data_IF_994217256645
#
_entry.id   IF_994217256645
#
_cell.length_a   1.000
_cell.length_b   1.000
_cell.length_c   1.000
_cell.angle_alpha   90.00
_cell.angle_beta   90.00
_cell.angle_gamma   90.00
#
_symmetry.space_group_name_H-M   'P 1'
#
loop_
_entity.id
_entity.type
_entity.pdbx_description
1 polymer ?
#
# COMPACT_ATOMS: atom_id res chain seq x y z
N UNK A 1 8.99 70.85 -44.82
CA UNK A 1 9.17 69.50 -44.63
C UNK A 1 9.71 69.25 -43.30
N UNK A 2 8.89 69.14 -42.47
CA UNK A 2 8.73 68.81 -40.50
C UNK A 2 9.01 67.67 -40.85
N UNK A 3 10.39 66.51 -40.06
CA UNK A 3 9.84 65.31 -39.48
C UNK A 3 9.48 64.84 -38.52
N UNK A 4 8.41 63.77 -38.68
CA UNK A 4 7.56 63.84 -37.14
C UNK A 4 8.70 62.52 -36.70
N UNK A 5 9.29 62.69 -35.02
CA UNK A 5 9.50 61.77 -34.51
C UNK A 5 8.89 61.17 -33.97
N UNK A 6 8.70 59.37 -34.08
CA UNK A 6 7.24 58.93 -32.92
C UNK A 6 7.97 58.28 -31.93
N UNK A 7 7.59 58.46 -31.06
CA UNK A 7 8.09 57.96 -29.86
C UNK A 7 7.09 56.63 -29.57
N UNK A 8 8.05 55.43 -30.10
CA UNK A 8 7.63 54.17 -29.42
C UNK A 8 7.68 54.06 -27.28
N UNK A 9 6.42 53.80 -26.93
CA UNK A 9 6.42 53.52 -25.71
C UNK A 9 6.85 52.14 -25.50
N UNK A 10 7.92 51.80 -24.92
CA UNK A 10 8.06 50.13 -24.83
C UNK A 10 7.92 49.83 -23.40
N UNK A 11 6.62 49.17 -23.19
CA UNK A 11 6.38 48.74 -21.99
C UNK A 11 7.42 47.78 -21.91
N UNK A 12 8.61 47.42 -21.20
CA UNK A 12 9.57 46.63 -20.26
C UNK A 12 8.23 45.91 -18.80
N UNK A 13 8.06 44.48 -19.25
CA UNK A 13 7.47 44.29 -18.47
C UNK A 13 8.57 43.00 -18.03
N UNK A 14 9.85 43.06 -17.51
CA UNK A 14 10.38 42.14 -16.74
C UNK A 14 10.10 42.09 -14.77
N UNK A 15 8.92 41.17 -14.70
CA UNK A 15 9.92 39.70 -13.87
C UNK A 15 9.42 39.04 -13.23
N UNK A 16 9.72 37.69 -12.93
CA UNK A 16 9.95 36.42 -12.53
C UNK A 16 8.57 36.48 -11.67
N UNK A 17 8.24 35.39 -11.67
CA UNK A 17 8.16 34.42 -10.33
C UNK A 17 7.63 32.91 -10.46
N UNK A 18 8.64 31.88 -10.86
CA UNK A 18 8.71 30.53 -10.25
C UNK A 18 7.53 29.15 -11.45
N UNK A 19 8.02 28.89 -12.30
CA UNK A 19 7.65 27.50 -12.68
C UNK A 19 7.38 26.55 -11.78
N UNK A 20 6.22 26.31 -10.76
CA UNK A 20 5.72 25.78 -10.02
C UNK A 20 5.66 24.41 -10.51
N UNK A 21 6.62 23.92 -9.87
CA UNK A 21 6.34 21.73 -10.27
C UNK A 21 5.15 21.95 -9.82
N UNK A 22 4.30 21.42 -10.90
CA UNK A 22 2.74 21.34 -11.32
C UNK A 22 2.77 19.59 -11.07
N UNK A 23 2.04 19.20 -10.42
CA UNK A 23 1.55 17.59 -10.49
C UNK A 23 1.09 17.50 -12.08
N UNK A 24 1.66 16.59 -12.90
CA UNK A 24 1.26 16.48 -14.51
C UNK A 24 0.32 17.17 -14.92
N UNK A 25 0.51 17.98 -15.84
CA UNK A 25 -1.39 18.19 -16.54
C UNK A 25 -2.39 16.86 -16.87
N UNK A 26 -1.98 16.07 -17.19
CA UNK A 26 -2.08 14.68 -17.29
C UNK A 26 -1.52 14.17 -17.09
N UNK A 27 -2.54 13.00 -16.19
CA UNK A 27 -1.52 11.90 -15.04
C UNK A 27 -2.76 10.89 -14.58
N UNK A 28 -2.66 10.15 -14.00
CA UNK A 28 -3.07 8.89 -13.08
C UNK A 28 -2.79 8.95 -12.02
N UNK A 29 -3.36 8.99 -10.93
CA UNK A 29 -2.91 8.86 -9.47
C UNK A 29 -3.86 7.87 -8.72
N UNK A 30 -2.90 6.52 -8.29
CA UNK A 30 -3.87 5.56 -7.64
C UNK A 30 -3.47 5.91 -6.38
N UNK A 31 -4.26 5.81 -5.59
CA UNK A 31 -4.52 5.52 -4.04
C UNK A 31 -4.52 4.11 -3.44
N UNK A 32 -4.43 3.21 -4.15
CA UNK A 32 -3.90 1.70 -3.58
C UNK A 32 -5.61 1.24 -3.42
N UNK A 33 -7.23 1.58 -4.46
CA UNK A 33 -8.14 1.51 -4.83
C UNK A 33 -8.56 2.13 -6.03
N UNK A 34 -8.65 3.47 -6.07
CA UNK A 34 -9.01 4.33 -7.21
C UNK A 34 -8.02 4.44 -7.82
N UNK A 35 -8.45 4.54 -9.25
CA UNK A 35 -7.22 5.93 -10.49
C UNK A 35 -7.66 6.92 -10.46
N UNK A 36 -7.93 7.81 -9.85
CA UNK A 36 -7.85 9.35 -10.37
C UNK A 36 -7.14 10.13 -11.44
N UNK A 37 -8.22 10.45 -12.44
CA UNK A 37 -7.36 11.64 -13.22
C UNK A 37 -7.38 12.80 -12.79
N UNK A 38 -6.30 13.18 -13.05
CA UNK A 38 -5.64 15.12 -12.66
C UNK A 38 -5.67 15.81 -14.09
N UNK A 39 -6.66 16.78 -13.64
CA UNK A 39 -6.57 18.52 -14.72
C UNK A 39 -6.28 19.32 -14.04
N UNK A 40 -5.53 19.91 -14.60
CA UNK A 40 -4.33 21.24 -14.08
C UNK A 40 -5.83 22.12 -14.70
N UNK A 41 -5.86 23.15 -13.81
CA UNK A 41 -6.96 24.73 -13.69
C UNK A 41 -5.63 25.74 -13.25
N UNK A 42 -6.75 26.84 -13.65
CA UNK A 42 -5.72 28.16 -13.63
C UNK A 42 -5.83 28.60 -11.94
N UNK A 43 -4.23 28.99 -11.95
CA UNK A 43 -3.60 29.01 -10.57
C UNK A 43 -3.05 28.10 -9.84
N UNK A 44 -2.71 26.94 -10.49
CA UNK A 44 -1.59 25.97 -10.17
C UNK A 44 -2.57 24.67 -9.50
N UNK A 45 -4.21 24.94 -9.40
CA UNK A 45 -5.64 24.33 -8.97
C UNK A 45 -5.38 22.65 -9.76
N UNK A 46 -6.02 21.68 -9.23
CA UNK A 46 -5.45 20.33 -10.04
C UNK A 46 -6.82 19.78 -9.48
N UNK A 47 -7.74 19.12 -10.21
CA UNK A 47 -8.84 18.79 -9.67
C UNK A 47 -9.00 17.16 -10.16
N UNK A 48 -8.92 16.40 -9.42
CA UNK A 48 -8.87 14.83 -8.99
C UNK A 48 -9.80 14.09 -9.44
N UNK A 49 -10.56 13.23 -10.58
CA UNK A 49 -11.63 13.00 -10.79
C UNK A 49 -11.73 11.40 -10.77
N UNK A 50 -12.52 10.50 -10.27
CA UNK A 50 -12.48 8.98 -10.84
C UNK A 50 -14.15 8.78 -10.66
N UNK A 51 -13.82 7.76 -11.34
CA UNK A 51 -15.47 6.88 -11.20
C UNK A 51 -15.53 5.34 -10.22
N UNK A 52 -15.93 5.20 -9.58
CA UNK A 52 -15.41 4.37 -9.12
C UNK A 52 -17.29 3.61 -8.04
N UNK A 53 -16.61 2.17 -8.97
CA UNK A 53 -18.56 0.97 -8.79
C UNK A 53 -20.01 2.07 -9.17
N UNK A 54 -20.18 2.92 -9.92
CA UNK A 54 -20.77 4.05 -9.98
C UNK A 54 -21.35 5.33 -9.06
N UNK A 55 -20.08 5.52 -8.54
CA UNK A 55 -20.20 6.27 -7.99
C UNK A 55 -18.72 7.58 -8.28
N UNK A 56 -19.10 8.77 -8.37
CA UNK A 56 -18.76 10.25 -8.82
C UNK A 56 -17.56 10.23 -7.76
N UNK A 57 -16.09 10.53 -7.78
CA UNK A 57 -15.41 10.85 -6.55
C UNK A 57 -14.89 12.33 -7.37
N UNK A 58 -14.76 13.14 -6.22
CA UNK A 58 -13.65 14.80 -6.69
C UNK A 58 -12.92 15.19 -5.74
N UNK A 59 -11.93 15.80 -5.41
CA UNK A 59 -11.06 16.78 -5.02
C UNK A 59 -10.61 17.89 -5.95
N UNK A 60 -10.52 18.44 -5.16
CA UNK A 60 -9.25 19.63 -5.67
C UNK A 60 -8.56 19.80 -4.57
N UNK A 61 -7.03 19.73 -5.03
CA UNK A 61 -5.56 20.33 -4.48
C UNK A 61 -5.31 21.74 -5.09
N UNK A 62 -5.35 22.51 -4.34
CA UNK A 62 -5.33 24.11 -3.90
C UNK A 62 -3.86 24.25 -3.78
N UNK A 63 -2.64 24.84 -4.20
CA UNK A 63 -1.52 25.41 -3.67
C UNK A 63 -1.18 26.03 -2.94
N UNK A 64 -0.63 25.43 -1.58
CA UNK A 64 -0.03 26.33 -0.77
C UNK A 64 0.31 27.41 -0.86
N UNK A 65 0.28 29.23 -0.82
CA UNK A 65 0.85 30.51 -1.18
C UNK A 65 2.70 30.07 -0.18
N UNK A 66 3.28 30.45 -1.16
CA UNK A 66 4.56 29.95 -0.59
C UNK A 66 5.39 28.93 -0.46
N UNK A 67 4.52 27.83 -0.56
CA UNK A 67 5.22 26.47 -0.34
C UNK A 67 4.83 25.77 -1.55
N UNK A 68 6.01 25.19 -1.98
CA UNK A 68 6.09 24.61 -3.30
C UNK A 68 5.92 23.07 -2.59
N UNK A 69 5.39 22.38 -4.03
CA UNK A 69 4.78 20.96 -3.48
C UNK A 69 3.91 20.60 -2.86
N UNK A 70 3.36 21.79 -1.86
CA UNK A 70 2.50 21.74 -0.70
C UNK A 70 0.74 22.38 -1.46
N UNK A 71 0.20 21.54 -1.09
CA UNK A 71 -1.92 21.77 -1.59
C UNK A 71 -2.63 21.09 -0.35
N UNK A 72 -3.40 22.25 -0.40
CA UNK A 72 -4.80 21.79 0.49
C UNK A 72 -5.41 21.02 0.16
N UNK A 73 -6.63 20.07 0.60
CA UNK A 73 -7.49 19.83 0.35
C UNK A 73 -9.27 20.47 -0.48
N UNK A 74 -9.78 20.83 -1.21
CA UNK A 74 -10.89 21.91 -1.16
C UNK A 74 -12.35 20.43 -1.96
N UNK A 75 -13.62 20.44 -1.64
CA UNK A 75 -14.40 19.68 -2.38
C UNK A 75 -14.06 19.93 -3.91
N UNK A 76 -14.61 19.05 -4.66
CA UNK A 76 -15.12 19.03 -6.03
C UNK A 76 -16.43 20.56 -6.29
N UNK A 77 -15.98 20.95 -7.46
CA UNK A 77 -17.60 22.04 -7.83
C UNK A 77 -19.24 21.29 -7.77
N UNK A 78 -19.50 19.54 -8.59
CA UNK A 78 -19.73 18.77 -8.52
C UNK A 78 -21.18 18.43 -7.83
N UNK A 79 -20.21 18.81 -6.55
CA UNK A 79 -20.78 17.61 -5.07
C UNK A 79 -20.75 16.28 -5.15
N UNK A 80 -19.68 15.80 -5.68
CA UNK A 80 -19.25 14.42 -5.66
C UNK A 80 -18.66 13.74 -4.58
N UNK A 81 -17.97 13.01 -4.23
CA UNK A 81 -17.64 12.54 -3.16
C UNK A 81 -16.11 12.61 -3.24
N UNK A 82 -15.76 13.24 -2.04
CA UNK A 82 -14.47 13.58 -1.48
C UNK A 82 -13.80 12.66 -0.16
N UNK A 83 -13.31 11.73 -0.67
CA UNK A 83 -12.24 10.68 -0.14
C UNK A 83 -11.51 11.31 0.97
N UNK A 84 -11.25 12.10 0.95
CA UNK A 84 -9.66 13.47 1.48
C UNK A 84 -10.23 14.38 1.93
N UNK A 85 -11.65 14.45 2.48
CA UNK A 85 -12.22 15.52 3.11
C UNK A 85 -11.64 15.55 4.66
N UNK A 86 -11.27 16.75 4.94
CA UNK A 86 -10.16 16.46 6.11
C UNK A 86 -8.80 16.45 6.67
N UNK A 87 -8.70 16.31 5.43
CA UNK A 87 -7.02 16.10 5.34
C UNK A 87 -6.40 17.46 5.31
N UNK A 88 -5.61 17.94 5.77
CA UNK A 88 -5.09 19.18 6.35
C UNK A 88 -3.74 19.72 5.20
N UNK A 89 -3.26 19.17 4.78
CA UNK A 89 -2.09 19.26 3.75
C UNK A 89 -1.61 17.52 3.16
N UNK A 90 -1.46 18.21 1.60
CA UNK A 90 -0.71 17.07 0.74
C UNK A 90 0.48 17.72 0.02
N UNK A 91 1.71 17.09 0.30
CA UNK A 91 2.50 17.28 -0.20
C UNK A 91 3.19 16.10 -1.46
N UNK A 92 3.62 16.66 -2.55
CA UNK A 92 3.92 15.88 -3.50
C UNK A 92 5.55 15.73 -3.68
N UNK A 93 5.65 14.51 -3.65
CA UNK A 93 7.30 14.14 -4.32
C UNK A 93 8.19 13.55 -4.80
N UNK A 94 8.67 13.90 -5.39
CA UNK A 94 9.41 13.02 -6.82
C UNK A 94 11.19 12.58 -6.27
N UNK A 95 10.97 11.48 -5.88
CA UNK A 95 12.41 10.85 -4.91
C UNK A 95 12.42 9.73 -4.99
N UNK A 96 14.23 9.08 -5.29
CA UNK A 96 14.42 8.02 -5.56
C UNK A 96 13.46 7.50 -6.59
N UNK A 97 13.05 7.95 -7.90
CA UNK A 97 12.06 7.04 -8.98
C UNK A 97 10.46 6.97 -8.60
N UNK A 98 10.22 7.51 -7.34
CA UNK A 98 8.82 7.53 -6.73
C UNK A 98 8.40 9.04 -7.35
N UNK A 99 7.19 9.14 -7.58
CA UNK A 99 6.30 10.20 -7.80
C UNK A 99 5.11 10.16 -7.13
N UNK A 100 4.77 10.63 -5.85
CA UNK A 100 3.69 10.53 -4.93
C UNK A 100 3.21 11.84 -4.35
N UNK A 101 2.00 11.32 -3.87
CA UNK A 101 1.23 12.49 -3.04
C UNK A 101 1.12 11.81 -1.80
N UNK A 102 1.44 12.84 -0.74
CA UNK A 102 1.49 11.96 0.51
C UNK A 102 0.37 12.93 1.17
N UNK A 103 -0.81 12.40 2.06
CA UNK A 103 -1.75 13.10 2.48
C UNK A 103 -2.31 13.24 3.98
N UNK A 104 -1.94 14.51 4.69
CA UNK A 104 -1.57 14.74 5.84
C UNK A 104 -3.07 15.02 6.64
N UNK A 105 -3.34 14.72 7.69
CA UNK A 105 -4.54 14.79 8.48
C UNK A 105 -4.20 16.52 9.39
N UNK A 106 -4.73 17.40 10.36
CA UNK A 106 -4.63 17.83 11.05
C UNK A 106 -3.38 17.87 12.05
N UNK A 107 -3.46 16.88 12.75
CA UNK A 107 -2.34 16.35 13.25
C UNK A 107 -0.96 16.14 12.85
N UNK A 108 -0.88 16.00 11.64
CA UNK A 108 0.37 15.90 11.08
C UNK A 108 0.72 14.28 10.93
N UNK A 109 -0.33 13.45 10.92
CA UNK A 109 -0.10 12.21 10.83
C UNK A 109 -0.33 11.99 8.92
N UNK A 110 0.26 10.91 8.52
CA UNK A 110 0.07 10.76 6.88
C UNK A 110 -1.26 9.54 6.81
N UNK A 111 -2.34 9.82 6.09
CA UNK A 111 -3.14 9.28 6.05
C UNK A 111 -3.61 8.59 4.84
N UNK A 112 -2.82 8.71 3.71
CA UNK A 112 -2.81 8.26 2.64
C UNK A 112 -1.56 8.66 1.64
N UNK A 113 -1.42 7.90 0.87
CA UNK A 113 -0.53 7.77 -0.36
C UNK A 113 -1.16 7.95 -1.77
N UNK A 114 -0.94 8.43 -2.48
CA UNK A 114 -1.24 8.30 -4.32
C UNK A 114 0.55 8.01 -4.55
N UNK A 115 -0.06 7.17 -5.95
CA UNK A 115 1.07 7.06 -6.46
C UNK A 115 0.99 7.57 -8.34
N UNK A 116 1.97 7.98 -8.59
CA UNK A 116 1.67 8.39 -9.67
C UNK A 116 1.84 7.25 -10.43
N UNK A 117 0.61 6.86 -11.73
CA UNK A 117 0.95 5.75 -12.77
C UNK A 117 0.11 6.28 -14.04
N UNK A 118 0.35 4.79 -14.66
CA UNK A 118 -0.72 4.35 -15.80
C UNK A 118 -2.08 4.11 -15.19
N UNK A 119 -3.02 3.82 -16.05
CA UNK A 119 -4.12 3.40 -15.63
C UNK A 119 -4.82 2.39 -15.60
N UNK A 120 -3.32 1.35 -16.23
CA UNK A 120 -3.52 -0.26 -16.34
C UNK A 120 -2.38 -1.09 -15.64
N UNK A 121 -2.35 -0.07 -14.71
CA UNK A 121 -1.36 -0.65 -13.58
C UNK A 121 -1.81 -1.19 -12.53
N UNK A 122 -2.97 -0.64 -11.95
CA UNK A 122 -3.65 -0.81 -10.42
C UNK A 122 -3.54 -2.32 -9.98
N UNK A 123 -4.10 -2.68 -10.95
CA UNK A 123 -4.52 -4.46 -10.67
C UNK A 123 -3.46 -5.57 -10.46
N UNK A 124 -2.53 -5.04 -11.39
CA UNK A 124 -1.07 -6.01 -11.71
C UNK A 124 -0.43 -5.73 -10.61
N UNK A 125 -0.77 -4.14 -9.86
CA UNK A 125 0.02 -3.82 -8.85
C UNK A 125 0.19 -4.61 -7.39
N UNK A 126 -1.38 -4.41 -7.27
CA UNK A 126 -2.66 -5.15 -6.26
C UNK A 126 -1.89 -6.75 -6.06
N UNK A 127 -1.99 -7.06 -7.40
CA UNK A 127 -2.13 -8.98 -7.13
C UNK A 127 -0.17 -9.06 -6.93
N UNK A 128 0.39 -8.12 -7.67
CA UNK A 128 1.90 -8.50 -7.44
C UNK A 128 2.43 -8.07 -5.83
N UNK A 129 1.51 -6.90 -5.03
CA UNK A 129 1.58 -6.62 -3.65
C UNK A 129 1.13 -8.30 -3.10
N UNK A 130 0.49 -8.76 -3.72
CA UNK A 130 -0.32 -9.87 -2.45
C UNK A 130 0.33 -11.13 -2.68
N UNK A 131 1.13 -11.10 -3.66
CA UNK A 131 1.83 -12.65 -4.38
C UNK A 131 2.97 -12.06 -3.48
N UNK A 132 3.86 -11.09 -3.35
CA UNK A 132 5.26 -11.04 -2.86
C UNK A 132 5.07 -11.04 -0.84
N UNK A 133 3.22 -11.10 -0.36
CA UNK A 133 3.47 -11.49 0.81
C UNK A 133 2.95 -12.63 1.08
N UNK A 134 2.54 -13.73 0.07
CA UNK A 134 2.57 -15.09 -0.17
C UNK A 134 3.60 -15.81 0.40
N UNK A 135 4.95 -15.57 -0.59
CA UNK A 135 6.02 -15.88 -1.04
C UNK A 135 6.84 -16.45 0.64
N UNK A 136 7.33 -17.57 0.03
CA UNK A 136 7.89 -18.05 1.61
C UNK A 136 7.82 -19.92 1.56
N UNK A 137 8.60 -20.20 2.72
CA UNK A 137 8.21 -22.07 3.02
C UNK A 137 7.39 -21.75 4.54
N UNK A 138 6.39 -22.63 4.23
CA UNK A 138 5.57 -22.76 5.35
C UNK A 138 4.90 -24.17 5.92
N UNK A 139 4.73 -24.57 7.18
CA UNK A 139 4.28 -25.74 7.71
C UNK A 139 3.08 -25.60 8.13
N UNK A 140 2.18 -26.68 7.90
CA UNK A 140 0.53 -26.39 8.60
C UNK A 140 0.46 -26.66 10.01
N UNK A 141 0.45 -26.09 10.80
CA UNK A 141 0.13 -25.95 12.18
C UNK A 141 -1.79 -26.70 12.43
N UNK A 142 -1.68 -27.83 13.52
CA UNK A 142 -2.61 -28.58 14.14
C UNK A 142 -3.38 -29.57 13.24
N UNK A 143 -2.36 -30.39 12.58
CA UNK A 143 -2.63 -31.31 11.57
C UNK A 143 -2.92 -32.74 12.63
N UNK A 144 -3.18 -33.44 12.43
CA UNK A 144 -3.32 -34.55 12.88
C UNK A 144 -2.84 -35.88 12.19
N UNK A 145 -1.68 -35.59 11.32
CA UNK A 145 -0.59 -36.55 10.61
C UNK A 145 0.48 -35.71 9.77
N UNK A 146 1.08 -35.85 9.13
CA UNK A 146 1.69 -35.04 8.58
C UNK A 146 1.27 -34.09 7.48
N UNK A 147 1.56 -32.88 7.96
CA UNK A 147 0.86 -31.72 7.90
C UNK A 147 1.42 -31.34 6.42
N UNK A 148 0.72 -30.37 5.91
CA UNK A 148 1.23 -29.81 4.41
C UNK A 148 2.41 -28.93 4.86
N UNK A 149 3.36 -29.01 3.82
CA UNK A 149 4.54 -28.44 4.09
C UNK A 149 4.43 -27.46 2.22
N UNK A 150 4.17 -26.28 2.68
CA UNK A 150 4.70 -25.57 1.65
C UNK A 150 5.83 -24.59 1.20
N UNK A 151 6.04 -24.46 -0.48
CA UNK A 151 7.07 -23.51 -0.55
C UNK A 151 6.25 -22.93 -1.66
N UNK A 152 6.29 -21.87 -1.68
CA UNK A 152 5.10 -20.34 -2.02
C UNK A 152 6.40 -19.42 -3.08
N UNK A 153 6.13 -19.68 -4.25
CA UNK A 153 6.31 -18.80 -5.19
C UNK A 153 5.83 -18.13 -6.07
N UNK A 154 6.87 -17.38 -6.79
CA UNK A 154 5.12 -16.19 -7.76
C UNK A 154 4.55 -16.74 -8.77
N UNK A 155 4.89 -17.63 -9.18
CA UNK A 155 3.57 -18.37 -9.76
C UNK A 155 3.22 -19.89 -9.51
N UNK A 156 3.48 -20.36 -8.68
CA UNK A 156 3.38 -22.05 -8.10
C UNK A 156 3.52 -22.18 -6.85
N UNK A 157 2.59 -22.92 -5.78
CA UNK A 157 2.87 -23.69 -4.92
C UNK A 157 3.29 -24.79 -4.73
N UNK A 158 4.71 -25.20 -4.20
CA UNK A 158 5.06 -26.35 -3.89
C UNK A 158 4.37 -27.44 -2.66
N UNK A 159 3.19 -28.32 -3.07
CA UNK A 159 2.66 -29.00 -1.86
C UNK A 159 3.57 -30.25 -1.55
N UNK A 160 4.25 -30.39 -0.51
CA UNK A 160 5.21 -31.88 -0.25
C UNK A 160 5.39 -32.43 -1.42
N UNK A 161 6.16 -31.46 -2.35
CA UNK A 161 6.64 -32.12 -3.56
C UNK A 161 5.85 -32.18 -5.05
N UNK A 162 4.95 -31.15 -4.39
CA UNK A 162 3.99 -31.33 -5.95
C UNK A 162 3.71 -30.35 -6.26
N UNK A 163 4.12 -29.33 -7.70
CA UNK A 163 4.18 -28.50 -8.04
C UNK A 163 2.45 -27.69 -8.25
N UNK A 164 2.17 -26.64 -7.77
CA UNK A 164 0.69 -26.59 -8.47
C UNK A 164 0.64 -25.26 -8.71
N UNK A 165 -0.17 -24.45 -9.82
CA UNK A 165 -0.50 -23.62 -9.64
C UNK A 165 -1.47 -22.37 -8.77
N UNK A 166 -1.36 -21.26 -9.17
CA UNK A 166 -2.24 -20.63 -8.43
C UNK A 166 -2.67 -19.37 -9.03
N UNK A 167 -4.18 -19.10 -9.09
CA UNK A 167 -4.63 -17.82 -9.34
C UNK A 167 -4.71 -16.88 -8.11
N UNK A 168 -4.54 -15.41 -8.00
CA UNK A 168 -4.80 -14.45 -7.27
C UNK A 168 -5.66 -13.22 -7.75
N UNK A 169 -7.08 -13.15 -7.17
CA UNK A 169 -8.06 -12.09 -6.97
C UNK A 169 -7.68 -11.36 -5.61
N UNK A 170 -7.34 -10.29 -5.89
CA UNK A 170 -7.66 -9.10 -5.52
C UNK A 170 -8.55 -8.07 -5.32
N UNK A 171 -9.26 -7.63 -4.20
CA UNK A 171 -10.16 -6.79 -3.86
C UNK A 171 -9.74 -5.31 -4.00
N UNK A 172 -9.70 -4.22 -5.22
CA UNK A 172 -9.85 -2.96 -5.33
C UNK A 172 -8.67 -2.74 -4.35
N UNK A 173 -7.56 -3.14 -4.58
CA UNK A 173 -6.36 -2.88 -4.02
C UNK A 173 -5.80 -2.79 -2.78
N UNK A 174 -6.87 -3.49 -1.77
CA UNK A 174 -6.78 -4.71 -0.28
C UNK A 174 -5.78 -5.50 -0.90
N UNK A 175 -4.64 -5.67 0.33
CA UNK A 175 -4.26 -6.67 0.46
C UNK A 175 -4.90 -7.72 1.24
N UNK A 176 -6.34 -7.85 0.74
CA UNK A 176 -6.82 -8.79 0.40
C UNK A 176 -7.46 -9.75 -0.58
N UNK A 177 -6.79 -11.16 -0.60
CA UNK A 177 -7.08 -11.20 -2.27
C UNK A 177 -7.53 -13.36 -1.59
N UNK A 178 -8.03 -14.08 -2.48
CA UNK A 178 -8.56 -15.10 -2.45
C UNK A 178 -7.49 -16.04 -3.51
N UNK A 179 -6.74 -17.15 -2.69
CA UNK A 179 -5.85 -18.11 -4.27
C UNK A 179 -7.33 -19.15 -4.37
N UNK A 180 -6.93 -19.20 -5.37
CA UNK A 180 -7.19 -20.75 -6.14
C UNK A 180 -6.37 -21.55 -6.60
N UNK A 181 -6.48 -23.01 -6.11
CA UNK A 181 -5.74 -23.41 -6.42
C UNK A 181 -6.81 -25.05 -6.69
N UNK A 182 -5.99 -25.47 -7.87
CA UNK A 182 -6.82 -26.16 -8.69
C UNK A 182 -6.63 -27.98 -8.01
N UNK A 183 -7.86 -28.66 -8.41
CA UNK A 183 -7.69 -29.96 -8.34
C UNK A 183 -6.09 -31.19 -8.02
N UNK A 184 -5.63 -31.41 -6.87
CA UNK A 184 -4.16 -31.93 -7.08
C UNK A 184 -4.22 -33.53 -6.24
N UNK A 185 -3.76 -34.52 -7.31
CA UNK A 185 -3.50 -35.84 -6.70
C UNK A 185 -3.09 -35.82 -5.33
N UNK A 186 -3.80 -36.75 -4.99
CA UNK A 186 -3.07 -37.21 -3.23
C UNK A 186 -3.43 -36.26 -2.09
N UNK A 187 -3.16 -36.33 -1.30
CA UNK A 187 -2.76 -35.30 0.12
C UNK A 187 -3.20 -33.93 0.06
N UNK A 188 -2.46 -33.54 -0.85
CA UNK A 188 -2.35 -31.75 -1.52
C UNK A 188 -4.11 -31.58 -2.07
N UNK A 189 -4.23 -32.65 -2.35
CA UNK A 189 -5.97 -32.16 -2.42
C UNK A 189 -6.66 -31.46 -1.16
N UNK A 190 -6.04 -31.56 -0.44
CA UNK A 190 -6.60 -30.66 1.20
C UNK A 190 -6.66 -29.39 0.61
N UNK A 191 -5.88 -28.83 0.29
CA UNK A 191 -5.64 -27.60 -0.72
C UNK A 191 -6.44 -26.99 -1.94
N UNK A 192 -6.96 -27.60 -2.54
CA UNK A 192 -7.61 -27.92 -3.93
C UNK A 192 -8.78 -26.71 -3.22
N UNK A 193 -9.13 -26.00 -4.30
CA UNK A 193 -10.32 -24.69 -3.73
C UNK A 193 -10.36 -23.45 -4.12
N UNK A 194 -10.87 -22.89 -3.35
CA UNK A 194 -11.11 -20.93 -3.02
C UNK A 194 -10.41 -20.72 -1.72
N UNK A 195 -9.78 -20.10 -1.29
CA UNK A 195 -9.42 -19.52 -0.29
C UNK A 195 -8.66 -18.15 -0.11
N UNK A 196 -9.57 -17.64 1.27
CA UNK A 196 -9.47 -16.12 1.23
C UNK A 196 -7.82 -16.45 2.03
N UNK A 197 -7.12 -15.47 2.21
CA UNK A 197 -5.71 -15.56 2.96
C UNK A 197 -5.89 -14.69 3.86
N UNK A 198 -5.90 -14.96 5.37
CA UNK A 198 -5.86 -13.87 6.13
C UNK A 198 -4.30 -14.27 7.21
N UNK A 199 -3.31 -13.28 6.58
CA UNK A 199 -2.10 -13.39 7.19
C UNK A 199 -2.34 -13.32 9.17
N UNK A 200 -1.05 -14.36 9.69
CA UNK A 200 -1.12 -13.94 10.98
C UNK A 200 0.19 -13.62 11.17
N UNK A 201 0.63 -13.38 12.90
CA UNK A 201 1.85 -13.01 13.58
C UNK A 201 2.96 -13.91 12.58
N UNK A 202 2.64 -14.93 12.37
CA UNK A 202 4.13 -15.89 12.23
C UNK A 202 3.46 -16.85 10.70
N UNK A 203 2.41 -16.54 10.09
CA UNK A 203 2.51 -17.54 8.66
C UNK A 203 0.82 -16.66 8.34
N UNK A 204 0.12 -17.21 8.47
CA UNK A 204 -1.36 -17.12 7.67
C UNK A 204 -2.09 -18.19 7.81
N UNK A 205 -3.30 -18.00 7.94
CA UNK A 205 -4.73 -18.74 7.50
C UNK A 205 -5.39 -19.05 6.36
N UNK A 206 -6.04 -19.55 5.74
CA UNK A 206 -7.04 -19.96 4.93
C UNK A 206 -7.96 -20.19 5.31
N UNK A 207 -8.71 -19.41 4.90
CA UNK A 207 -10.49 -20.02 4.93
C UNK A 207 -11.29 -20.17 3.78
N UNK A 208 -11.81 -20.91 3.18
CA UNK A 208 -12.48 -22.02 2.48
C UNK A 208 -13.63 -20.54 1.85
N UNK A 209 -13.38 -20.72 0.92
CA UNK A 209 -14.38 -19.40 0.08
C UNK A 209 -15.55 -20.57 -0.61
N UNK A 210 -16.65 -19.98 -0.75
CA UNK A 210 -17.81 -20.18 -1.90
C UNK A 210 -18.20 -19.02 -2.60
N UNK A 211 -18.68 -19.50 -3.64
CA UNK A 211 -19.22 -18.12 -4.16
C UNK A 211 -20.55 -18.83 -4.59
N UNK A 212 -21.04 -17.46 -3.78
CA UNK A 212 -22.14 -16.93 -3.88
C UNK A 212 -23.06 -16.27 -4.85
N UNK A 213 -24.04 -17.04 -5.71
CA UNK A 213 -24.08 -16.95 -6.81
C UNK A 213 -25.78 -15.75 -6.97
N UNK A 214 -26.12 -15.55 -5.71
CA UNK A 214 -27.75 -14.59 -5.57
C UNK A 214 -26.78 -13.17 -5.55
N UNK A 215 -25.75 -13.30 -4.62
CA UNK A 215 -25.00 -11.69 -3.86
C UNK A 215 -23.43 -11.65 -5.19
N UNK A 216 -23.45 -12.46 -6.21
CA UNK A 216 -22.19 -12.45 -6.82
C UNK A 216 -21.09 -12.12 -6.36
N UNK A 217 -20.65 -12.92 -5.15
CA UNK A 217 -19.55 -12.29 -4.24
C UNK A 217 -19.09 -14.06 -3.62
N UNK A 218 -17.84 -13.50 -3.22
CA UNK A 218 -16.56 -15.15 -2.77
C UNK A 218 -17.59 -14.40 -0.93
N UNK A 219 -17.85 -15.57 -0.81
CA UNK A 219 -18.40 -16.04 1.51
C UNK A 219 -17.55 -16.72 1.80
N UNK A 220 -16.84 -16.72 2.87
CA UNK A 220 -16.39 -17.81 3.84
C UNK A 220 -17.63 -18.85 4.17
N UNK A 221 -16.87 -20.20 3.97
CA UNK A 221 -18.23 -21.09 4.65
C UNK A 221 -17.87 -21.49 6.71
N UNK A 222 -19.70 -21.03 6.83
CA UNK A 222 -19.56 -21.06 8.30
C UNK A 222 -19.17 -21.96 9.10
N UNK A 223 -19.02 -23.17 8.58
CA UNK A 223 -18.74 -24.68 9.29
C UNK A 223 -17.22 -25.24 8.07
N UNK A 224 -16.76 -24.13 7.77
CA UNK A 224 -15.37 -24.21 6.66
C UNK A 224 -14.19 -24.89 7.00
N UNK A 225 -13.53 -25.82 6.28
CA UNK A 225 -12.07 -26.01 6.45
C UNK A 225 -11.52 -24.64 6.72
N UNK A 226 -10.47 -24.63 8.35
CA UNK A 226 -9.49 -23.83 8.10
C UNK A 226 -8.40 -24.43 7.86
N UNK A 227 -7.58 -23.78 7.48
CA UNK A 227 -6.40 -24.09 7.08
C UNK A 227 -4.76 -23.16 7.69
N UNK A 228 -4.58 -23.25 9.17
CA UNK A 228 -3.41 -21.94 9.42
C UNK A 228 -1.99 -23.31 9.33
N UNK A 229 -1.30 -22.05 8.89
CA UNK A 229 0.25 -21.95 8.51
C UNK A 229 1.37 -21.02 8.96
N UNK A 230 1.84 -21.62 9.81
CA UNK A 230 3.61 -20.85 10.11
C UNK A 230 4.44 -21.32 9.34
N UNK A 231 4.97 -19.90 9.11
CA UNK A 231 6.38 -19.98 8.54
C UNK A 231 7.05 -20.77 8.72
N UNK A 232 8.12 -21.57 8.19
CA UNK A 232 9.47 -22.32 8.86
C UNK A 232 10.40 -21.39 9.13
N UNK A 233 11.31 -21.53 10.10
CA UNK A 233 12.56 -20.75 10.55
C UNK A 233 13.31 -19.76 9.28
N UNK A 234 12.82 -18.85 8.54
CA UNK A 234 12.92 -18.53 7.91
C UNK A 234 14.21 -17.48 7.61
N UNK A 235 15.42 -17.61 6.52
CA UNK A 235 16.31 -16.52 6.46
C UNK A 235 15.37 -15.18 6.12
N UNK A 236 14.50 -15.43 5.93
CA UNK A 236 14.13 -14.33 5.65
C UNK A 236 13.01 -13.21 6.21
N UNK A 237 13.02 -12.01 5.71
CA UNK A 237 12.18 -11.08 6.53
C UNK A 237 11.10 -11.43 6.34
N UNK A 238 9.71 -11.16 7.17
CA UNK A 238 8.32 -11.80 7.05
C UNK A 238 7.54 -10.29 6.71
N UNK A 239 7.78 -8.90 6.85
CA UNK A 239 7.12 -7.73 6.00
C UNK A 239 8.11 -7.73 5.01
N UNK A 240 9.41 -7.86 4.68
CA UNK A 240 10.69 -7.65 3.68
C UNK A 240 9.84 -6.70 2.04
N UNK A 241 8.21 -7.39 1.80
CA UNK A 241 7.57 -6.13 1.03
C UNK A 241 7.58 -4.69 1.21
N UNK A 242 7.69 -4.37 2.49
CA UNK A 242 7.04 -3.28 3.14
C UNK A 242 8.59 -2.36 2.62
N UNK A 243 9.99 -3.18 2.46
CA UNK A 243 10.75 -1.98 1.51
C UNK A 243 11.10 -1.79 0.53
N UNK A 244 10.01 -2.42 -0.30
CA UNK A 244 9.92 -2.07 -1.66
C UNK A 244 8.73 -1.23 -2.93
N UNK A 245 7.74 -1.80 -1.42
CA UNK A 245 6.37 -1.32 -2.01
C UNK A 245 5.35 -0.26 -0.95
N UNK A 246 4.94 0.53 -2.35
CA UNK A 246 4.49 1.71 -1.17
C UNK A 246 3.21 1.05 -0.71
N UNK A 247 2.95 0.99 0.75
CA UNK A 247 1.50 0.85 1.39
C UNK A 247 0.31 1.66 1.18
N UNK A 248 -0.71 1.22 1.75
CA UNK A 248 -1.76 1.61 1.62
C UNK A 248 -3.05 1.82 3.03
N UNK A 249 -3.02 2.91 3.24
CA UNK A 249 -4.49 3.02 4.80
C UNK A 249 -5.47 1.81 4.59
N UNK A 250 -5.96 1.38 3.57
CA UNK A 250 -6.95 -0.15 4.22
C UNK A 250 -6.05 -1.40 4.08
N UNK A 251 -5.21 -1.00 2.97
CA UNK A 251 -4.44 -2.52 3.82
C UNK A 251 -3.95 -3.01 5.02
N UNK A 252 -3.56 -1.62 5.69
CA UNK A 252 -3.11 -1.38 7.23
C UNK A 252 -3.61 -1.62 8.19
N UNK A 253 -5.53 -0.72 7.89
CA UNK A 253 -6.72 -0.85 9.04
C UNK A 253 -7.25 -2.25 9.14
N UNK A 254 -7.36 -3.10 8.57
CA UNK A 254 -7.19 -4.33 8.90
C UNK A 254 -6.06 -5.51 9.09
N UNK A 255 -4.80 -5.00 9.65
CA UNK A 255 -3.87 -5.53 10.77
C UNK A 255 -4.25 -5.29 12.23
N UNK A 256 -4.15 -5.92 13.13
CA UNK A 256 -3.80 -5.82 14.64
C UNK A 256 -2.62 -4.75 14.50
N UNK A 257 -2.70 -4.26 15.45
CA UNK A 257 -1.61 -3.29 16.56
C UNK A 257 -0.55 -3.63 16.13
N UNK A 258 -0.35 -4.94 16.89
CA UNK A 258 0.75 -5.42 17.32
C UNK A 258 1.56 -5.48 15.77
N UNK A 259 1.05 -6.14 14.93
CA UNK A 259 1.53 -6.79 13.44
C UNK A 259 2.16 -5.91 12.99
N UNK A 260 0.99 -4.06 13.03
CA UNK A 260 1.62 -3.20 12.11
C UNK A 260 3.27 -2.43 13.13
N UNK A 261 2.95 -2.93 14.33
CA UNK A 261 4.18 -2.68 15.22
C UNK A 261 5.51 -3.61 15.19
N UNK A 262 5.42 -4.81 14.55
CA UNK A 262 6.35 -5.79 13.92
C UNK A 262 6.73 -5.51 12.29
N UNK A 263 5.73 -4.47 11.62
CA UNK A 263 5.88 -4.90 10.40
C UNK A 263 6.83 -3.35 10.12
N UNK A 264 6.32 -2.17 11.05
CA UNK A 264 7.19 -0.79 10.91
C UNK A 264 8.64 -1.21 11.85
N UNK A 265 8.72 -1.92 12.61
CA UNK A 265 10.29 -2.21 13.12
C UNK A 265 11.28 -3.54 12.13
N UNK A 266 10.14 -4.15 11.36
CA UNK A 266 11.40 -4.89 10.35
C UNK A 266 12.08 -4.21 9.60
N UNK A 267 11.21 -3.12 8.76
CA UNK A 267 11.75 -2.03 8.06
C UNK A 267 13.40 -1.79 8.81
N UNK A 268 12.91 -1.05 9.79
CA UNK A 268 14.29 -0.43 10.82
C UNK A 268 15.46 -1.94 11.14
N UNK A 269 14.69 -2.76 11.37
CA UNK A 269 15.65 -4.12 11.65
C UNK A 269 16.20 -4.61 10.69
N UNK A 270 15.78 -4.59 9.30
CA UNK A 270 16.48 -4.81 8.39
C UNK A 270 17.87 -4.11 8.02
N UNK A 271 17.95 -2.96 8.29
CA UNK A 271 18.82 -1.93 8.62
C UNK A 271 19.59 -1.68 9.72
N UNK A 272 19.74 -3.33 10.95
CA UNK A 272 20.43 -3.23 11.98
C UNK A 272 19.92 -2.56 12.94
N UNK A 273 18.83 -1.70 12.70
CA UNK A 273 18.27 -0.89 14.14
C UNK A 273 18.34 -1.69 15.71
N UNK A 274 19.03 -1.08 16.73
CA UNK A 274 19.17 -1.53 17.90
C UNK A 274 17.83 -1.35 18.87
N UNK A 275 17.18 -2.29 18.99
CA UNK A 275 15.69 -2.06 19.52
C UNK A 275 15.89 -2.01 21.03
N UNK A 276 15.62 -0.89 22.04
CA UNK A 276 15.62 -0.54 23.52
C UNK A 276 14.28 -1.45 23.96
N UNK A 277 13.15 -1.37 23.13
CA UNK A 277 12.18 -2.37 24.08
C UNK A 277 12.35 -3.73 23.73
N UNK A 278 12.75 -4.46 25.08
CA UNK A 278 12.55 -5.49 25.33
C UNK A 278 11.95 -7.02 24.50
N UNK A 279 10.87 -6.63 24.21
CA UNK A 279 9.85 -7.52 23.29
C UNK A 279 9.76 -7.19 21.62
N UNK A 280 11.01 -6.02 21.09
CA UNK A 280 11.56 -6.14 20.02
C UNK A 280 13.04 -6.35 19.92
N UNK A 281 13.48 -7.21 20.98
CA UNK A 281 15.26 -7.42 20.89
C UNK A 281 15.03 -9.22 20.70
N UNK A 282 14.28 -9.27 21.65
CA UNK A 282 13.46 -10.98 21.83
C UNK A 282 12.95 -11.38 20.46
N UNK A 283 12.16 -10.48 19.94
CA UNK A 283 11.44 -11.07 18.61
C UNK A 283 12.58 -10.70 17.33
N UNK A 284 13.34 -9.86 17.21
CA UNK A 284 14.47 -9.62 16.10
C UNK A 284 15.16 -10.34 16.92
N UNK A 285 15.84 -10.42 17.76
CA UNK A 285 17.13 -11.24 17.95
C UNK A 285 16.83 -12.80 17.54
N UNK A 286 15.87 -13.22 17.75
CA UNK A 286 15.57 -14.84 17.20
C UNK A 286 15.62 -14.88 15.61
N UNK A 287 15.43 -13.47 14.94
CA UNK A 287 15.94 -13.76 13.43
C UNK A 287 17.17 -13.90 13.02
N UNK A 288 17.71 -14.95 12.17
CA UNK A 288 18.78 -15.31 11.79
C UNK A 288 19.47 -14.19 10.33
N UNK A 289 18.33 -13.32 9.77
CA UNK A 289 18.41 -12.25 9.18
C UNK A 289 18.46 -11.12 9.87
N UNK A 290 18.43 -11.04 11.05
CA UNK A 290 19.16 -9.29 12.03
C UNK A 290 20.51 -9.73 12.48
N UNK A 291 21.20 -8.28 12.20
CA UNK A 291 22.75 -7.93 12.43
C UNK A 291 22.48 -6.81 13.02
N UNK A 292 22.45 -6.63 14.18
CA UNK A 292 22.54 -4.85 14.94
C UNK A 292 23.45 -4.53 14.69
N UNK A 293 23.16 -3.16 14.10
CA UNK A 293 24.45 -2.60 13.33
C UNK A 293 25.51 -1.83 14.46
N UNK A 294 26.70 -0.87 14.56
CA UNK A 294 26.78 -0.34 15.77
C UNK A 294 26.08 0.70 16.87
N UNK A 295 25.94 1.59 15.58
CA UNK A 295 25.02 2.75 16.13
C UNK A 295 23.61 2.79 15.13
N UNK A 296 22.65 3.20 15.87
CA UNK A 296 21.37 3.45 15.02
C UNK A 296 21.38 4.79 14.40
N UNK A 297 22.27 6.17 14.61
CA UNK A 297 22.99 7.13 13.45
C UNK A 297 23.30 6.47 11.87
N UNK A 298 23.58 5.25 12.04
CA UNK A 298 24.10 4.89 10.30
C UNK A 298 23.04 4.60 9.79
N UNK A 299 21.60 4.31 9.91
CA UNK A 299 20.98 3.80 9.38
C UNK A 299 19.98 4.79 8.48
N UNK A 300 19.88 3.89 7.19
CA UNK A 300 19.40 5.10 6.15
C UNK A 300 18.62 4.09 5.46
N UNK A 301 16.93 4.77 5.75
CA UNK A 301 15.76 4.35 4.92
C UNK A 301 15.91 4.83 3.66
N UNK A 302 15.48 4.14 2.68
CA UNK A 302 15.04 4.69 1.16
C UNK A 302 13.81 5.70 1.63
N UNK A 303 13.51 6.22 0.47
CA UNK A 303 12.69 7.29 0.70
C UNK A 303 10.86 6.35 0.82
N UNK A 304 10.90 5.21 0.66
CA UNK A 304 9.62 4.28 0.56
C UNK A 304 9.35 3.32 2.06
N UNK A 305 10.96 3.28 2.43
CA UNK A 305 10.46 2.46 3.48
C UNK A 305 10.47 3.87 4.86
N UNK A 306 11.21 4.91 4.59
CA UNK A 306 10.50 6.16 5.19
C UNK A 306 9.17 6.30 5.44
N UNK A 307 8.38 6.21 4.18
CA UNK A 307 6.88 6.63 3.82
C UNK A 307 6.14 5.69 4.64
N UNK A 308 6.48 4.42 4.19
CA UNK A 308 6.04 3.48 4.77
C UNK A 308 6.16 2.89 6.63
N UNK A 309 6.96 3.88 7.13
CA UNK A 309 7.31 3.81 8.46
C UNK A 309 6.52 4.57 9.23
N UNK A 310 6.32 5.86 8.61
CA UNK A 310 5.52 6.61 8.73
C UNK A 310 3.71 6.86 8.79
N UNK A 311 3.64 5.73 7.34
CA UNK A 311 2.06 5.29 7.05
C UNK A 311 1.78 4.21 8.47
N UNK A 312 2.50 3.01 8.56
CA UNK A 312 2.39 2.22 9.40
C UNK A 312 2.27 2.57 11.25
N UNK A 313 3.07 3.71 11.46
CA UNK A 313 3.04 4.24 12.67
C UNK A 313 1.56 5.37 12.90
N UNK A 314 1.16 5.94 11.58
CA UNK A 314 -0.02 6.97 11.71
C UNK A 314 -1.34 5.64 12.02
N UNK A 315 -1.14 4.53 11.39
CA UNK A 315 -2.43 3.54 11.61
C UNK A 315 -2.09 3.17 13.23
N UNK A 316 -0.83 2.60 13.55
CA UNK A 316 -0.62 2.37 15.14
C UNK A 316 -1.18 3.20 16.09
N UNK A 317 -1.23 4.32 15.65
CA UNK A 317 -1.52 5.12 16.68
C UNK A 317 -3.32 5.61 16.77
N UNK A 318 -4.11 5.69 15.57
CA UNK A 318 -5.39 5.66 15.05
C UNK A 318 -5.73 5.03 16.36
N UNK A 319 -6.65 6.09 17.27
CA UNK A 319 -7.49 5.09 18.58
C UNK A 319 -9.39 5.08 18.14
N UNK A 320 -8.89 5.65 16.79
CA UNK A 320 -10.80 5.15 16.18
C UNK A 320 -11.07 4.01 15.54
N UNK A 321 -10.27 3.00 15.69
CA UNK A 321 -10.23 1.68 15.00
C UNK A 321 -10.71 0.75 15.32
N UNK A 322 -11.78 1.15 16.53
CA UNK A 322 -12.52 0.00 17.48
C UNK A 322 -13.93 0.40 16.56
N UNK A 323 -14.08 1.16 16.05
CA UNK A 323 -15.54 1.01 15.61
C UNK A 323 -16.18 0.77 14.41
N UNK A 324 -15.66 -0.42 14.44
CA UNK A 324 -16.03 -1.36 12.97
C UNK A 324 -15.47 -2.24 12.74
N UNK A 325 -15.23 -3.40 14.19
CA UNK A 325 -15.10 -4.86 14.36
C UNK A 325 -16.21 -5.79 14.30
#
# INVERSE_FOLDING_TARGET
MKKSVSIIILLFLCSFHVVQAQISESGYWYNGRITYSAKSMPGGRVVMYAMDEGEEHEFVLVPVAGKKDCYTVANGSNGYVNEYKGIAIVRHHKKEGWDVLCFYNKKNLLKAVMSHGSEWDSSKISVAKFKNQLIGEYYQVNSSGDGLKLDISWNQINVNLKLVSYDVVTFNGIVLGYITIPFVKGNANRLAGTWEVVYTLDGFILYRLYFDKEFNCWVRERKGTKLEFRKSDSKMRRFGFASGTLLNDRMLAKMDKSVLRIMRNEILASHGYRFKSKDLQEYFGRQAWYKPAASNDDIKLSFIEQLNVELIMAEETDNNRNSHR
#
